data_IF_350203397810
#
_entry.id   IF_350203397810
#
_cell.length_a   1.000
_cell.length_b   1.000
_cell.length_c   1.000
_cell.angle_alpha   90.00
_cell.angle_beta   90.00
_cell.angle_gamma   90.00
#
_symmetry.space_group_name_H-M   'P 1'
#
loop_
_entity.id
_entity.type
_entity.pdbx_description
1 polymer ?
#
# COMPACT_ATOMS: atom_id res chain seq x y z
N UNK A 1 -11.19 24.38 20.09
CA UNK A 1 -12.32 23.59 19.47
C UNK A 1 -12.34 23.74 18.45
N UNK A 2 -12.11 24.84 17.57
CA UNK A 2 -12.37 25.13 16.33
C UNK A 2 -11.32 24.81 15.89
N UNK A 3 -9.89 24.47 16.10
CA UNK A 3 -8.61 24.62 15.19
C UNK A 3 -9.01 22.19 15.11
N UNK A 4 -9.58 21.50 16.09
CA UNK A 4 -9.76 20.50 16.22
C UNK A 4 -11.01 19.90 15.29
N UNK A 5 -12.32 20.75 15.02
CA UNK A 5 -13.19 20.98 14.16
C UNK A 5 -12.82 21.11 12.69
N UNK A 6 -11.73 21.94 12.44
CA UNK A 6 -11.21 22.34 11.15
C UNK A 6 -10.82 21.02 10.71
N UNK A 7 -9.62 20.30 11.48
CA UNK A 7 -8.85 19.38 11.18
C UNK A 7 -9.71 18.01 10.86
N UNK A 8 -10.35 17.96 11.32
CA UNK A 8 -11.45 16.39 11.13
C UNK A 8 -12.50 16.65 9.86
N UNK A 9 -12.99 18.06 9.66
CA UNK A 9 -13.71 18.17 8.55
C UNK A 9 -12.65 18.40 7.26
N UNK A 10 -11.44 18.72 7.33
CA UNK A 10 -10.37 18.81 6.17
C UNK A 10 -10.04 17.10 6.00
N UNK A 11 -9.36 16.06 7.31
CA UNK A 11 -9.63 14.95 6.89
C UNK A 11 -11.22 14.05 6.21
N UNK A 12 -12.14 14.66 6.44
CA UNK A 12 -13.24 13.79 5.75
C UNK A 12 -13.46 14.42 4.64
N UNK A 13 -13.33 15.48 3.89
CA UNK A 13 -12.86 16.00 2.38
C UNK A 13 -11.71 14.96 2.15
N UNK A 14 -10.32 14.79 2.20
CA UNK A 14 -9.62 14.23 1.41
C UNK A 14 -10.01 12.56 1.56
N UNK A 15 -10.33 11.91 2.44
CA UNK A 15 -10.94 10.45 1.95
C UNK A 15 -12.49 10.46 1.67
N UNK A 16 -12.60 11.69 1.27
CA UNK A 16 -14.20 11.35 0.36
C UNK A 16 -13.81 11.49 -1.30
N UNK A 17 -12.45 12.13 -1.59
CA UNK A 17 -11.95 12.68 -2.51
C UNK A 17 -10.94 11.17 -2.92
N UNK A 18 -10.32 10.21 -2.17
CA UNK A 18 -10.03 8.78 -2.47
C UNK A 18 -11.38 7.97 -2.62
N UNK A 19 -12.09 7.92 -1.94
CA UNK A 19 -13.24 6.60 -1.59
C UNK A 19 -13.91 6.86 -3.37
N UNK A 20 -13.83 8.47 -3.77
CA UNK A 20 -14.36 8.80 -5.45
C UNK A 20 -13.39 7.84 -6.09
N UNK A 21 -12.33 7.77 -5.88
CA UNK A 21 -11.59 7.32 -6.84
C UNK A 21 -11.94 5.32 -6.80
N UNK A 22 -11.57 4.89 -5.70
CA UNK A 22 -11.84 4.10 -5.57
C UNK A 22 -13.07 3.37 -5.86
N UNK A 23 -14.55 4.35 -5.96
CA UNK A 23 -15.19 3.86 -6.65
C UNK A 23 -15.31 3.61 -8.04
N UNK A 24 -14.63 4.04 -8.56
CA UNK A 24 -14.43 3.94 -9.83
C UNK A 24 -13.68 3.17 -10.48
N UNK A 25 -13.12 2.55 -9.67
CA UNK A 25 -12.09 1.60 -9.67
C UNK A 25 -13.09 -0.09 -9.31
N UNK A 26 -14.29 0.19 -8.84
CA UNK A 26 -15.11 -1.01 -8.26
C UNK A 26 -15.27 -2.09 -8.91
N UNK A 27 -15.10 -1.44 -10.24
CA UNK A 27 -15.86 -2.49 -11.72
C UNK A 27 -14.61 -3.24 -12.20
N UNK A 28 -13.52 -3.12 -11.70
CA UNK A 28 -12.58 -3.74 -12.26
C UNK A 28 -11.95 -4.58 -11.48
N UNK A 29 -12.30 -4.33 -9.70
CA UNK A 29 -12.00 -4.98 -9.06
C UNK A 29 -13.23 -6.32 -8.64
N UNK A 30 -14.28 -5.99 -8.96
CA UNK A 30 -14.99 -7.21 -9.37
C UNK A 30 -14.92 -8.06 -10.54
N UNK A 31 -14.40 -7.50 -11.67
CA UNK A 31 -13.71 -8.69 -12.71
C UNK A 31 -13.14 -9.44 -12.22
N UNK A 32 -11.75 -8.74 -11.47
CA UNK A 32 -10.53 -9.39 -10.89
C UNK A 32 -11.04 -10.72 -9.54
N UNK A 33 -12.49 -10.08 -8.94
CA UNK A 33 -12.93 -10.94 -7.94
C UNK A 33 -13.43 -12.16 -8.72
N UNK A 34 -14.22 -12.09 -9.86
CA UNK A 34 -15.03 -13.14 -10.83
C UNK A 34 -13.91 -14.09 -11.67
N UNK A 35 -12.34 -13.44 -11.63
CA UNK A 35 -11.63 -14.60 -12.54
C UNK A 35 -10.82 -14.89 -11.01
N UNK A 36 -11.11 -14.36 -9.76
CA UNK A 36 -10.30 -14.83 -8.33
C UNK A 36 -11.07 -16.81 -8.22
N UNK A 37 -13.01 -16.03 -8.31
CA UNK A 37 -13.58 -17.19 -8.21
C UNK A 37 -13.76 -18.52 -9.56
N UNK A 38 -13.26 -18.69 -10.49
CA UNK A 38 -12.55 -19.40 -11.47
C UNK A 38 -11.22 -20.06 -11.25
N UNK A 39 -10.51 -19.37 -10.63
CA UNK A 39 -9.23 -19.98 -10.64
C UNK A 39 -8.75 -20.79 -9.10
N UNK A 40 -9.56 -20.14 -8.25
CA UNK A 40 -9.79 -20.72 -6.89
C UNK A 40 -10.67 -22.18 -7.23
N UNK A 41 -12.16 -22.08 -7.77
CA UNK A 41 -12.29 -23.39 -8.41
C UNK A 41 -11.79 -24.74 -9.19
N UNK A 42 -10.64 -24.01 -10.23
CA UNK A 42 -9.75 -24.35 -10.56
C UNK A 42 -8.92 -25.10 -9.80
N UNK A 43 -8.32 -24.88 -8.65
CA UNK A 43 -7.13 -25.66 -7.98
C UNK A 43 -7.79 -26.21 -7.36
N UNK A 44 -9.09 -26.95 -7.13
CA UNK A 44 -9.77 -28.17 -6.75
C UNK A 44 -9.23 -29.34 -7.34
N UNK A 45 -9.19 -28.63 -8.98
CA UNK A 45 -8.43 -29.83 -10.06
C UNK A 45 -7.52 -30.77 -9.53
N UNK A 46 -7.05 -30.41 -8.72
CA UNK A 46 -5.46 -31.37 -8.26
C UNK A 46 -5.70 -32.41 -7.17
N UNK A 47 -7.06 -31.62 -6.15
CA UNK A 47 -7.28 -33.17 -5.56
C UNK A 47 -8.47 -34.14 -5.79
N UNK A 48 -9.08 -33.56 -7.25
CA UNK A 48 -9.96 -34.34 -7.62
C UNK A 48 -9.19 -35.32 -8.38
N UNK A 49 -8.07 -34.89 -8.95
CA UNK A 49 -7.41 -35.77 -9.68
C UNK A 49 -6.55 -37.21 -9.13
N UNK A 50 -5.93 -36.71 -7.86
CA UNK A 50 -5.30 -37.16 -6.93
C UNK A 50 -6.87 -38.72 -6.50
N UNK A 51 -7.76 -37.82 -6.15
CA UNK A 51 -9.11 -38.37 -5.45
C UNK A 51 -8.88 -39.98 -6.85
N UNK A 52 -9.03 -39.08 -7.81
CA UNK A 52 -9.94 -40.52 -9.20
C UNK A 52 -8.64 -41.43 -9.58
N UNK A 53 -7.69 -41.33 -9.28
CA UNK A 53 -6.22 -42.06 -9.51
C UNK A 53 -5.88 -42.65 -8.41
N UNK A 54 -6.47 -42.44 -7.25
CA UNK A 54 -6.60 -43.69 -6.28
C UNK A 54 -7.70 -44.24 -6.26
N UNK A 55 -9.19 -43.65 -6.30
CA UNK A 55 -10.20 -44.64 -6.40
C UNK A 55 -10.47 -45.84 -7.84
N UNK A 56 -9.73 -44.83 -8.87
CA UNK A 56 -10.22 -45.51 -9.92
C UNK A 56 -9.11 -45.97 -10.69
N UNK A 57 -8.01 -45.27 -11.13
CA UNK A 57 -6.98 -45.60 -11.60
C UNK A 57 -6.47 -46.92 -11.42
N UNK A 58 -5.78 -46.49 -9.95
CA UNK A 58 -5.22 -47.88 -9.52
C UNK A 58 -6.19 -49.03 -9.21
N UNK A 59 -7.33 -49.09 -8.86
CA UNK A 59 -7.96 -50.21 -8.79
C UNK A 59 -8.38 -50.89 -10.35
N UNK A 60 -8.84 -50.28 -11.26
CA UNK A 60 -9.08 -50.77 -12.42
C UNK A 60 -7.48 -50.69 -13.05
N UNK A 61 -6.12 -50.72 -13.05
CA UNK A 61 -5.08 -51.02 -13.64
C UNK A 61 -5.12 -50.05 -15.04
N UNK A 62 -5.97 -49.08 -15.27
CA UNK A 62 -6.09 -48.59 -16.56
C UNK A 62 -5.09 -47.61 -16.83
N UNK A 63 -3.88 -47.80 -17.70
CA UNK A 63 -2.93 -46.69 -18.20
C UNK A 63 -3.70 -45.84 -19.35
N UNK A 64 -4.61 -46.25 -20.29
CA UNK A 64 -5.94 -45.26 -21.05
C UNK A 64 -6.80 -44.42 -20.03
N UNK A 65 -7.37 -44.62 -18.52
CA UNK A 65 -8.20 -43.69 -17.90
C UNK A 65 -6.92 -43.00 -17.20
N UNK A 66 -5.65 -43.01 -16.88
CA UNK A 66 -4.47 -42.17 -16.20
C UNK A 66 -4.09 -40.78 -17.50
N UNK A 67 -3.92 -41.07 -18.65
CA UNK A 67 -3.63 -40.71 -20.05
C UNK A 67 -4.70 -39.99 -20.21
N UNK A 68 -5.82 -39.52 -20.33
CA UNK A 68 -7.47 -38.89 -20.47
C UNK A 68 -7.24 -38.27 -19.23
N UNK A 69 -7.04 -38.47 -17.66
CA UNK A 69 -7.60 -37.93 -16.92
C UNK A 69 -6.55 -36.74 -16.76
N UNK A 70 -4.98 -37.18 -16.85
CA UNK A 70 -4.10 -36.19 -16.66
C UNK A 70 -3.93 -35.26 -18.14
N UNK A 71 -4.81 -35.17 -19.46
CA UNK A 71 -4.59 -34.53 -20.26
C UNK A 71 -5.58 -33.33 -19.67
N UNK A 72 -6.65 -34.17 -18.96
CA UNK A 72 -7.74 -33.32 -18.66
C UNK A 72 -7.03 -32.20 -17.63
N UNK A 73 -6.24 -32.68 -16.67
CA UNK A 73 -5.67 -31.91 -15.95
C UNK A 73 -4.58 -30.37 -16.59
N UNK A 74 -3.86 -31.24 -17.56
CA UNK A 74 -3.24 -30.20 -18.07
C UNK A 74 -3.86 -29.41 -18.62
N UNK A 75 -4.59 -29.04 -19.28
CA UNK A 75 -5.64 -28.72 -20.02
C UNK A 75 -6.30 -27.53 -18.78
N UNK A 76 -6.71 -28.28 -17.71
CA UNK A 76 -7.37 -26.89 -17.02
C UNK A 76 -6.53 -26.45 -16.07
N UNK A 77 -5.07 -26.53 -15.65
CA UNK A 77 -3.91 -26.35 -15.51
C UNK A 77 -3.33 -24.97 -15.96
N UNK A 78 -3.96 -25.00 -17.27
CA UNK A 78 -3.01 -24.20 -18.43
C UNK A 78 -4.31 -23.07 -18.15
N UNK A 79 -5.37 -23.52 -18.50
CA UNK A 79 -6.80 -22.64 -18.57
C UNK A 79 -6.35 -21.97 -17.11
N UNK A 80 -6.18 -22.60 -16.11
CA UNK A 80 -5.98 -21.84 -14.55
C UNK A 80 -5.11 -20.99 -14.85
N UNK A 81 -3.96 -21.21 -14.68
CA UNK A 81 -2.35 -20.18 -15.13
C UNK A 81 -2.68 -18.71 -16.09
N UNK A 82 -3.52 -19.04 -17.06
CA UNK A 82 -3.66 -18.56 -18.14
C UNK A 82 -4.84 -16.86 -17.70
N UNK A 83 -5.67 -17.47 -16.38
CA UNK A 83 -6.80 -16.84 -15.79
C UNK A 83 -5.80 -16.17 -14.88
N UNK A 84 -4.92 -16.60 -14.03
CA UNK A 84 -3.85 -16.49 -12.91
C UNK A 84 -3.54 -15.14 -13.23
N UNK A 85 -2.79 -15.57 -14.21
CA UNK A 85 -1.87 -14.32 -15.14
C UNK A 85 -3.00 -13.09 -15.31
N UNK A 86 -3.98 -13.29 -16.10
CA UNK A 86 -4.91 -12.03 -16.60
C UNK A 86 -5.39 -11.40 -15.07
N UNK A 87 -5.47 -11.88 -14.18
CA UNK A 87 -6.29 -11.30 -12.85
C UNK A 87 -4.85 -10.62 -12.22
N UNK A 88 -3.71 -11.55 -12.59
CA UNK A 88 -2.49 -9.79 -11.81
C UNK A 88 -1.91 -9.26 -13.20
N UNK A 89 -2.58 -9.12 -14.20
CA UNK A 89 -2.33 -8.34 -14.95
C UNK A 89 -3.72 -6.63 -14.82
N UNK A 90 -4.53 -7.63 -14.40
CA UNK A 90 -6.18 -6.53 -13.99
C UNK A 90 -5.35 -5.73 -12.96
N UNK A 91 -5.02 -6.46 -11.99
CA UNK A 91 -4.27 -5.59 -10.34
C UNK A 91 -3.66 -5.01 -11.04
N UNK A 92 -2.64 -4.90 -11.64
CA UNK A 92 -1.88 -4.05 -11.83
C UNK A 92 -1.81 -2.83 -12.50
N UNK A 93 -2.54 -3.14 -13.94
CA UNK A 93 -3.43 -1.97 -14.47
C UNK A 93 -4.44 -1.17 -13.00
N UNK A 94 -5.32 -1.66 -12.49
CA UNK A 94 -5.57 -1.06 -10.96
C UNK A 94 -4.71 -0.30 -10.53
N UNK A 95 -3.69 -0.52 -10.44
CA UNK A 95 -2.97 -0.14 -9.17
C UNK A 95 -1.82 1.13 -9.98
N UNK A 96 -2.03 0.91 -11.44
CA UNK A 96 -1.30 2.31 -12.65
C UNK A 96 -2.51 3.53 -12.88
N UNK A 97 -4.17 2.65 -12.81
CA UNK A 97 -5.19 3.50 -13.31
C UNK A 97 -5.45 4.76 -11.78
N UNK A 98 -4.63 3.70 -10.79
CA UNK A 98 -5.00 4.66 -9.55
C UNK A 98 -4.05 5.61 -9.34
N UNK A 99 -2.76 5.17 -9.33
CA UNK A 99 -1.61 6.35 -9.95
C UNK A 99 -1.84 7.93 -10.68
N UNK A 100 -2.14 6.83 -11.78
CA UNK A 100 -2.20 8.21 -12.91
C UNK A 100 -3.39 9.23 -12.67
N UNK A 101 -4.80 8.42 -12.25
CA UNK A 101 -5.78 9.27 -11.62
C UNK A 101 -5.31 10.48 -10.68
N UNK A 102 -4.30 10.05 -9.40
CA UNK A 102 -3.55 11.12 -8.43
C UNK A 102 -2.84 11.74 -8.69
N UNK A 103 -1.66 11.33 -9.86
CA UNK A 103 -0.41 11.93 -9.63
C UNK A 103 -0.57 13.63 -10.01
N UNK A 104 -1.24 13.87 -10.95
CA UNK A 104 -1.15 15.36 -11.15
C UNK A 104 -2.09 16.20 -9.87
N UNK A 105 -3.11 15.46 -9.26
CA UNK A 105 -3.64 16.32 -7.99
C UNK A 105 -2.72 15.86 -6.82
N UNK A 106 -1.26 14.59 -6.31
CA UNK A 106 -0.54 14.75 -5.50
C UNK A 106 0.53 15.92 -5.75
N UNK A 107 0.97 15.58 -7.09
CA UNK A 107 2.29 16.67 -7.42
C UNK A 107 1.50 18.35 -6.93
N UNK A 108 0.65 18.89 -7.43
CA UNK A 108 -0.37 20.17 -6.70
C UNK A 108 -0.34 19.93 -5.85
N UNK A 109 -0.90 19.27 -5.14
CA UNK A 109 -0.69 19.70 -3.62
C UNK A 109 0.50 18.98 -2.74
N UNK A 110 1.09 18.80 -3.14
CA UNK A 110 2.55 18.57 -2.72
C UNK A 110 3.35 20.05 -2.96
N UNK A 111 3.29 20.39 -4.65
CA UNK A 111 4.02 21.68 -4.66
C UNK A 111 2.99 23.23 -3.99
N UNK A 112 1.89 23.08 -3.43
CA UNK A 112 1.07 23.84 -2.92
C UNK A 112 1.64 24.18 -0.97
N UNK A 113 1.44 22.98 -0.82
CA UNK A 113 2.28 22.39 0.19
C UNK A 113 3.28 22.89 0.98
N UNK A 114 4.65 22.73 -0.53
CA UNK A 114 5.62 22.99 0.08
C UNK A 114 6.35 24.66 0.12
N UNK A 115 4.74 25.08 -0.49
CA UNK A 115 5.26 26.89 -0.34
C UNK A 115 4.03 27.15 1.08
N UNK A 116 3.17 26.56 1.49
CA UNK A 116 2.20 26.68 2.73
C UNK A 116 3.32 26.32 4.04
N UNK A 117 3.07 27.93 4.96
CA UNK A 117 3.42 27.22 6.09
C UNK A 117 2.92 25.90 6.87
N UNK A 118 1.35 25.30 6.95
CA UNK A 118 1.20 24.52 7.16
C UNK A 118 1.89 22.72 6.58
N UNK A 119 2.60 22.98 5.51
CA UNK A 119 3.06 22.14 4.53
C UNK A 119 4.39 21.77 4.89
N UNK A 120 4.11 20.53 6.34
CA UNK A 120 5.42 20.24 7.23
C UNK A 120 5.79 18.89 6.24
N UNK A 121 4.96 18.55 5.13
CA UNK A 121 5.76 17.29 4.20
C UNK A 121 6.44 17.67 3.19
N UNK A 122 7.59 17.02 2.95
CA UNK A 122 8.66 17.15 1.42
C UNK A 122 7.58 16.61 0.27
N UNK A 123 7.51 17.33 -0.98
CA UNK A 123 6.69 17.44 -1.89
C UNK A 123 7.27 16.11 -2.66
N UNK A 124 8.48 15.82 -2.77
CA UNK A 124 8.48 14.17 -2.85
C UNK A 124 8.25 12.88 -1.68
N UNK A 125 7.68 13.19 -0.96
CA UNK A 125 6.95 11.96 -0.04
C UNK A 125 5.46 11.61 -0.97
N UNK A 126 4.68 12.44 -1.30
CA UNK A 126 3.71 12.37 -1.32
C UNK A 126 3.39 11.63 -3.03
N UNK A 127 4.44 11.63 -4.05
CA UNK A 127 4.24 10.61 -5.03
C UNK A 127 5.15 9.37 -4.90
N UNK A 128 6.30 9.14 -3.51
CA UNK A 128 6.27 7.65 -2.95
C UNK A 128 5.43 7.03 -2.08
N UNK A 129 4.37 7.96 -1.74
CA UNK A 129 3.46 7.24 -1.23
C UNK A 129 2.04 6.71 -2.25
N UNK A 130 1.97 7.49 -2.80
CA UNK A 130 1.74 6.66 -4.43
C UNK A 130 2.19 5.61 -4.96
N UNK A 131 3.53 5.75 -5.16
CA UNK A 131 4.36 4.40 -5.93
C UNK A 131 3.96 3.19 -4.38
N UNK A 132 4.14 3.59 -3.10
CA UNK A 132 3.82 2.31 -2.25
C UNK A 132 2.62 1.38 -2.15
N UNK A 133 1.24 2.57 -2.41
CA UNK A 133 0.11 2.29 -2.99
C UNK A 133 -0.46 1.41 -4.15
N UNK A 134 -0.10 2.17 -5.24
CA UNK A 134 0.15 1.05 -6.28
C UNK A 134 1.02 -0.08 -6.16
N UNK A 135 2.21 -0.35 -5.82
CA UNK A 135 2.76 -1.46 -5.63
C UNK A 135 1.85 -2.81 -4.77
N UNK A 136 1.00 -1.88 -3.63
CA UNK A 136 0.46 -3.39 -2.73
C UNK A 136 -0.49 -3.42 -3.50
N UNK A 137 -1.38 -2.70 -4.49
CA UNK A 137 -2.58 -3.07 -5.43
C UNK A 137 -2.14 -4.04 -6.15
N UNK A 138 -0.77 -3.89 -6.77
CA UNK A 138 -0.58 -4.95 -7.64
C UNK A 138 0.38 -5.97 -7.19
N UNK A 139 0.23 -6.10 -6.09
CA UNK A 139 0.91 -7.26 -4.88
C UNK A 139 -0.11 -8.35 -5.14
N UNK A 140 0.68 -9.55 -4.36
CA UNK A 140 0.38 -10.23 -3.87
C UNK A 140 -1.00 -10.42 -2.79
N UNK A 141 -0.55 -9.33 -2.14
CA UNK A 141 -1.24 -9.40 -1.03
C UNK A 141 -3.13 -9.22 -1.45
N UNK A 142 -2.90 -8.16 -1.87
CA UNK A 142 -4.23 -7.94 -2.34
C UNK A 142 -5.20 -9.02 -3.10
N UNK A 143 -4.35 -9.60 -4.09
CA UNK A 143 -4.96 -11.08 -4.66
C UNK A 143 -5.55 -12.30 -3.37
N UNK A 144 -4.72 -11.73 -2.38
CA UNK A 144 -4.98 -12.84 -1.47
C UNK A 144 -6.28 -12.38 -0.68
N UNK A 145 -6.76 -10.65 -0.34
CA UNK A 145 -7.52 -10.67 0.13
C UNK A 145 -8.99 -10.90 -0.43
N UNK A 146 -8.89 -11.25 -2.09
CA UNK A 146 -9.70 -11.55 -2.64
C UNK A 146 -10.11 -13.12 -2.94
N UNK A 147 -9.07 -14.07 -2.43
CA UNK A 147 -8.86 -15.24 -2.08
C UNK A 147 -9.45 -15.62 -1.13
N UNK A 148 -9.28 -14.82 -0.18
CA UNK A 148 -10.01 -15.11 1.57
C UNK A 148 -11.03 -15.94 1.64
N UNK A 149 -12.36 -15.22 0.82
CA UNK A 149 -13.73 -15.81 0.65
C UNK A 149 -14.03 -17.33 0.39
N UNK A 150 -12.20 -17.61 -0.29
CA UNK A 150 -12.85 -19.33 -0.65
C UNK A 150 -12.50 -20.24 0.93
N UNK A 151 -11.47 -19.66 1.97
CA UNK A 151 -10.76 -20.32 2.78
C UNK A 151 -12.10 -21.10 3.67
N UNK A 152 -13.60 -20.36 3.77
CA UNK A 152 -14.62 -21.43 4.55
C UNK A 152 -15.14 -22.42 3.59
N UNK A 153 -14.88 -22.39 1.50
CA UNK A 153 -15.57 -22.82 1.64
C UNK A 153 -14.80 -24.30 1.19
N UNK A 154 -13.61 -24.39 1.06
CA UNK A 154 -12.56 -25.21 1.06
C UNK A 154 -12.74 -25.91 2.91
N UNK A 155 -13.17 -25.48 3.68
CA UNK A 155 -13.15 -25.76 4.91
C UNK A 155 -14.35 -26.93 4.75
N UNK A 156 -15.41 -26.52 4.35
CA UNK A 156 -16.54 -27.29 4.11
C UNK A 156 -16.51 -28.23 3.44
N UNK A 157 -15.54 -28.10 1.95
CA UNK A 157 -15.41 -29.13 1.25
C UNK A 157 -14.94 -30.39 2.24
N UNK A 158 -14.09 -30.28 3.14
CA UNK A 158 -13.17 -31.11 3.88
C UNK A 158 -13.94 -31.77 4.99
N UNK A 159 -15.07 -31.16 5.61
CA UNK A 159 -15.93 -31.21 6.40
C UNK A 159 -16.91 -32.35 5.93
N UNK A 160 -17.19 -32.38 4.41
CA UNK A 160 -17.97 -33.13 3.40
C UNK A 160 -17.01 -34.62 3.09
N UNK A 161 -16.11 -34.65 3.05
CA UNK A 161 -15.05 -35.76 3.46
C UNK A 161 -15.10 -36.37 4.69
N UNK A 162 -14.74 -35.89 5.77
CA UNK A 162 -14.89 -36.57 7.35
C UNK A 162 -14.94 -35.04 8.50
N UNK A 163 -15.82 -35.55 9.03
CA UNK A 163 -15.87 -34.30 10.05
C UNK A 163 -14.68 -33.82 11.12
N UNK A 164 -13.71 -35.31 11.38
CA UNK A 164 -12.54 -34.96 11.88
C UNK A 164 -11.89 -34.18 11.16
N UNK A 165 -11.59 -34.15 10.12
CA UNK A 165 -10.56 -33.56 8.74
C UNK A 165 -10.99 -32.05 8.92
N UNK A 166 -12.65 -32.07 8.45
CA UNK A 166 -13.22 -30.48 8.46
C UNK A 166 -12.59 -30.19 10.23
N UNK A 167 -13.04 -30.44 11.43
CA UNK A 167 -12.26 -30.38 12.60
C UNK A 167 -11.16 -29.66 13.06
N UNK A 168 -9.79 -30.76 12.03
CA UNK A 168 -8.45 -30.27 12.21
C UNK A 168 -8.05 -29.30 11.33
N UNK A 169 -8.75 -29.50 10.11
CA UNK A 169 -8.61 -28.23 9.17
C UNK A 169 -8.84 -26.52 9.89
N UNK A 170 -10.01 -26.58 10.74
CA UNK A 170 -10.70 -25.47 11.42
C UNK A 170 -9.96 -25.04 12.14
N UNK A 171 -9.44 -25.94 13.23
CA UNK A 171 -8.58 -25.98 13.89
C UNK A 171 -6.88 -25.61 13.54
N UNK A 172 -6.65 -26.03 12.13
CA UNK A 172 -5.23 -25.17 11.61
C UNK A 172 -5.62 -23.79 10.74
N UNK A 173 -6.48 -23.20 10.50
CA UNK A 173 -6.77 -22.55 10.22
C UNK A 173 -7.06 -21.22 11.42
N UNK A 174 -7.66 -21.29 12.34
CA UNK A 174 -7.63 -20.48 13.24
C UNK A 174 -6.07 -20.46 13.91
N UNK A 175 -5.81 -21.84 14.12
CA UNK A 175 -4.10 -21.20 15.03
C UNK A 175 -3.59 -20.28 14.14
N UNK A 176 -3.27 -20.55 12.48
CA UNK A 176 -2.41 -19.96 11.93
C UNK A 176 -2.95 -18.19 11.76
N UNK A 177 -4.30 -18.40 12.01
CA UNK A 177 -4.97 -16.78 12.27
C UNK A 177 -4.30 -16.05 13.22
N UNK A 178 -4.26 -16.91 14.49
CA UNK A 178 -4.30 -16.33 15.32
C UNK A 178 -2.46 -15.98 15.96
N UNK A 179 -1.81 -16.82 15.17
CA UNK A 179 -0.07 -16.58 14.70
C UNK A 179 0.45 -15.23 14.08
N UNK A 180 -0.54 -14.89 12.82
CA UNK A 180 -0.69 -14.14 12.10
C UNK A 180 -1.35 -12.53 12.75
N UNK A 181 -2.10 -12.62 13.23
CA UNK A 181 -2.32 -11.65 13.90
C UNK A 181 -1.51 -11.13 15.77
N UNK A 182 -1.05 -12.16 16.18
CA UNK A 182 0.30 -12.01 17.32
C UNK A 182 1.14 -11.49 16.21
N UNK A 183 1.52 -11.89 15.25
CA UNK A 183 2.77 -11.08 14.13
C UNK A 183 2.54 -9.73 14.31
N UNK A 184 1.11 -9.73 13.61
CA UNK A 184 0.89 -8.20 13.47
C UNK A 184 0.64 -7.39 14.60
N UNK A 185 0.12 -7.66 15.60
CA UNK A 185 0.41 -6.67 16.69
C UNK A 185 1.71 -6.58 17.55
N UNK A 186 2.75 -7.96 17.69
CA UNK A 186 4.30 -7.41 17.97
C UNK A 186 4.90 -6.93 16.92
N UNK A 187 4.58 -6.35 15.53
CA UNK A 187 5.74 -6.06 14.74
C UNK A 187 5.19 -4.49 14.19
N UNK A 188 4.27 -4.31 14.95
CA UNK A 188 3.57 -2.98 14.11
C UNK A 188 4.10 -1.81 14.59
N UNK A 189 4.78 -1.78 16.04
CA UNK A 189 5.15 -0.52 16.82
C UNK A 189 6.92 -0.42 16.26
N UNK A 190 7.20 -1.92 15.59
CA UNK A 190 8.78 -1.83 15.58
C UNK A 190 8.97 -1.29 13.73
N UNK A 191 7.82 -1.60 13.43
CA UNK A 191 7.19 -1.41 11.93
C UNK A 191 7.37 -0.04 11.45
N UNK A 192 6.61 0.71 12.58
CA UNK A 192 6.46 2.57 12.83
C UNK A 192 7.87 3.15 12.91
N UNK A 193 8.61 2.66 13.73
CA UNK A 193 10.25 3.27 14.24
C UNK A 193 10.54 3.37 13.30
N UNK A 194 10.66 1.69 12.15
CA UNK A 194 11.88 1.48 10.95
C UNK A 194 11.14 2.72 10.27
N UNK A 195 9.73 2.72 9.81
CA UNK A 195 9.36 4.14 9.09
C UNK A 195 9.98 5.29 9.30
N UNK A 196 9.60 5.56 10.70
CA UNK A 196 10.40 6.99 11.30
C UNK A 196 11.27 7.70 11.26
N UNK A 197 12.72 6.26 11.79
CA UNK A 197 14.12 6.15 11.47
C UNK A 197 14.34 6.55 10.09
N UNK A 198 13.81 6.18 8.85
CA UNK A 198 13.77 5.78 7.33
C UNK A 198 13.96 7.38 7.15
N UNK A 199 12.39 7.88 7.29
CA UNK A 199 12.26 9.17 7.24
C UNK A 199 13.59 10.29 7.79
N UNK A 200 13.85 10.19 8.96
CA UNK A 200 14.72 10.94 9.63
C UNK A 200 16.05 11.08 8.68
N UNK A 201 16.49 10.02 8.26
CA UNK A 201 17.81 9.60 7.15
C UNK A 201 17.37 10.58 6.09
N UNK A 202 16.46 10.61 5.44
CA UNK A 202 15.78 11.00 4.25
C UNK A 202 15.39 12.89 4.34
N UNK A 203 16.25 12.93 5.42
CA UNK A 203 15.51 14.62 5.57
C UNK A 203 16.89 15.12 5.78
N UNK A 204 17.76 14.27 6.20
CA UNK A 204 18.83 14.77 6.39
C UNK A 204 19.89 14.54 4.90
N UNK A 205 19.50 13.62 4.47
CA UNK A 205 20.11 13.73 2.65
C UNK A 205 19.30 14.75 2.05
N UNK A 206 18.63 15.29 1.94
CA UNK A 206 17.41 16.22 1.19
C UNK A 206 18.12 17.58 1.54
N UNK A 207 18.62 17.74 2.86
CA UNK A 207 18.55 19.06 3.39
C UNK A 207 20.26 18.91 2.99
N UNK A 208 21.04 18.42 2.94
CA UNK A 208 22.80 18.05 2.26
C UNK A 208 21.88 18.49 0.91
N UNK A 209 21.48 18.06 -0.10
CA UNK A 209 21.60 18.44 -1.03
C UNK A 209 20.80 19.39 -1.81
N UNK A 210 20.50 20.04 -1.14
CA UNK A 210 19.45 21.10 -1.03
C UNK A 210 20.73 22.23 -0.91
N UNK A 211 21.29 22.56 0.45
CA UNK A 211 22.61 23.60 0.59
C UNK A 211 23.84 22.70 0.44
N UNK A 212 24.20 21.93 -0.42
CA UNK A 212 25.09 21.18 -0.93
C UNK A 212 26.01 22.59 -0.96
N UNK A 213 26.42 23.37 -1.78
CA UNK A 213 27.48 24.86 -1.78
C UNK A 213 27.76 25.40 -0.53
N UNK A 214 26.56 25.74 0.39
CA UNK A 214 26.71 25.96 1.85
C UNK A 214 27.66 24.99 3.26
N UNK A 215 27.15 23.81 2.45
CA UNK A 215 28.14 23.10 2.94
C UNK A 215 29.46 22.64 3.09
N UNK A 216 29.87 22.46 1.47
CA UNK A 216 30.91 22.18 1.02
C UNK A 216 31.91 24.25 1.10
N UNK A 217 31.27 24.71 0.88
CA UNK A 217 31.89 26.31 0.95
C UNK A 217 32.18 26.76 2.90
N UNK A 218 31.35 25.94 3.56
CA UNK A 218 31.90 25.95 5.15
C UNK A 218 32.35 24.65 5.87
N UNK A 219 33.22 24.46 4.74
CA UNK A 219 33.97 22.71 5.20
C UNK A 219 33.56 21.62 5.83
N UNK A 220 32.05 21.61 5.87
CA UNK A 220 31.12 20.75 7.26
C UNK A 220 30.75 19.77 6.34
N UNK A 221 31.57 18.77 5.48
CA UNK A 221 31.31 17.96 4.75
C UNK A 221 31.10 16.53 5.51
N UNK A 222 32.91 16.42 6.52
CA UNK A 222 32.34 15.46 7.43
C UNK A 222 31.05 15.55 8.72
N UNK A 223 31.20 16.34 9.04
CA UNK A 223 29.98 16.81 10.21
C UNK A 223 28.72 15.98 9.51
N UNK A 224 28.25 16.64 8.52
CA UNK A 224 26.92 15.95 7.71
C UNK A 224 27.06 14.89 7.51
N UNK A 225 28.14 14.20 6.71
CA UNK A 225 28.29 12.97 6.55
C UNK A 225 28.45 12.15 7.34
N UNK A 226 28.85 12.56 9.11
CA UNK A 226 29.01 11.59 10.11
C UNK A 226 27.56 11.74 10.84
N UNK A 227 26.69 13.26 10.80
CA UNK A 227 25.40 13.02 11.25
C UNK A 227 24.29 12.00 10.24
N UNK A 228 24.65 12.09 8.90
CA UNK A 228 23.85 11.00 8.07
C UNK A 228 24.10 9.56 8.01
N UNK A 229 25.33 9.42 8.24
CA UNK A 229 25.60 7.84 8.68
C UNK A 229 25.21 7.40 10.07
N UNK A 230 25.10 8.13 10.91
CA UNK A 230 24.56 8.16 12.16
C UNK A 230 22.87 7.56 12.05
N UNK A 231 21.98 8.60 11.21
CA UNK A 231 21.07 8.12 11.08
C UNK A 231 20.15 7.40 9.90
N UNK A 232 21.68 6.87 9.38
CA UNK A 232 21.36 6.10 8.64
C UNK A 232 21.36 4.39 9.30
N UNK A 233 22.45 4.27 10.21
CA UNK A 233 22.91 3.13 10.81
C UNK A 233 21.67 3.17 12.15
N UNK A 234 20.88 4.36 12.50
CA UNK A 234 19.53 3.90 12.97
C UNK A 234 18.59 3.76 12.56
N UNK A 235 18.47 4.12 11.22
CA UNK A 235 17.08 3.47 10.36
C UNK A 235 17.79 2.20 10.01
N UNK A 236 18.60 1.63 9.95
CA UNK A 236 19.19 0.28 9.39
C UNK A 236 19.05 -0.66 10.61
N UNK A 237 19.26 -0.03 11.69
CA UNK A 237 18.66 -1.08 13.40
C UNK A 237 17.80 -1.34 12.77
N UNK A 238 16.81 -0.59 12.91
CA UNK A 238 14.95 -0.36 12.85
C UNK A 238 14.64 -0.93 11.99
N UNK A 239 14.92 -1.03 11.14
CA UNK A 239 14.67 -2.04 10.04
C UNK A 239 15.03 -3.49 10.05
N UNK A 240 16.49 -3.84 10.59
CA UNK A 240 17.18 -5.40 10.86
C UNK A 240 16.12 -5.60 12.23
N UNK A 241 15.98 -5.11 13.19
CA UNK A 241 14.86 -5.90 14.42
C UNK A 241 13.43 -5.57 14.02
N UNK A 242 12.72 -4.95 12.50
CA UNK A 242 11.52 -5.15 11.80
C UNK A 242 11.60 -6.81 11.70
N UNK A 243 12.28 -6.59 10.79
CA UNK A 243 12.71 -7.81 9.60
C UNK A 243 12.93 -8.98 10.51
N UNK A 244 13.66 -8.89 11.59
CA UNK A 244 14.28 -10.16 12.07
C UNK A 244 12.86 -10.40 13.31
N UNK A 245 12.09 -10.12 13.47
CA UNK A 245 10.92 -10.18 14.19
C UNK A 245 9.65 -10.76 13.21
N UNK A 246 9.56 -10.05 12.29
CA UNK A 246 8.54 -10.66 11.23
C UNK A 246 9.07 -11.78 10.65
N UNK A 247 10.21 -12.36 10.15
CA UNK A 247 10.81 -13.16 10.07
C UNK A 247 10.78 -14.29 10.67
N UNK A 248 10.58 -14.21 11.99
CA UNK A 248 10.51 -15.04 13.38
C UNK A 248 8.79 -15.64 12.81
N UNK A 249 8.16 -14.60 12.81
CA UNK A 249 6.56 -15.10 13.06
C UNK A 249 6.07 -15.87 11.40
N UNK A 250 6.79 -15.41 10.30
CA UNK A 250 6.82 -16.32 9.12
C UNK A 250 7.54 -17.18 9.18
N UNK A 251 8.77 -17.78 9.48
CA UNK A 251 9.33 -18.63 9.41
C UNK A 251 8.35 -20.03 11.00
N UNK A 252 7.37 -19.30 11.47
CA UNK A 252 6.96 -19.97 12.58
C UNK A 252 5.46 -20.68 11.66
N UNK A 253 4.61 -19.73 11.29
CA UNK A 253 3.41 -19.86 10.47
C UNK A 253 3.32 -21.01 9.27
N UNK A 254 4.65 -20.83 9.09
CA UNK A 254 5.19 -21.93 8.08
C UNK A 254 5.82 -23.38 8.29
N UNK A 255 6.39 -23.03 9.27
CA UNK A 255 6.63 -24.61 10.04
C UNK A 255 5.56 -25.15 10.65
N UNK A 256 4.56 -24.69 11.16
CA UNK A 256 2.88 -24.61 11.81
C UNK A 256 2.60 -25.24 11.04
N UNK A 257 2.28 -24.49 9.36
CA UNK A 257 1.48 -25.25 8.41
C UNK A 257 2.11 -26.75 7.82
N UNK A 258 3.27 -26.57 7.86
CA UNK A 258 3.62 -28.12 7.32
C UNK A 258 3.24 -29.08 7.92
N UNK A 259 3.67 -28.46 9.86
CA UNK A 259 3.40 -29.84 10.80
C UNK A 259 1.84 -30.30 10.49
N UNK A 260 1.04 -29.35 10.68
CA UNK A 260 -0.72 -29.36 10.14
C UNK A 260 -0.82 -29.93 9.36
N UNK A 261 -0.60 -29.74 8.18
CA UNK A 261 -0.71 -30.19 6.58
C UNK A 261 -0.05 -31.68 6.80
N UNK A 262 1.13 -32.42 7.68
CA UNK A 262 1.43 -33.77 8.24
C UNK A 262 0.78 -34.44 9.21
N UNK A 263 0.08 -33.29 9.77
CA UNK A 263 -0.90 -33.93 10.82
C UNK A 263 -2.49 -34.34 10.59
N UNK A 264 -2.64 -33.57 9.60
CA UNK A 264 -3.74 -34.01 8.40
C UNK A 264 -3.80 -35.17 7.70
N UNK A 265 -2.56 -35.67 7.21
CA UNK A 265 -2.31 -37.22 6.58
C UNK A 265 -2.07 -37.87 7.38
N UNK A 266 -1.59 -37.30 8.81
CA UNK A 266 -1.90 -38.80 9.67
C UNK A 266 -3.19 -39.12 10.42
N UNK A 267 -3.59 -38.20 10.81
CA UNK A 267 -5.40 -38.55 11.17
C UNK A 267 -6.16 -39.07 9.94
N UNK A 268 -5.73 -38.45 8.58
CA UNK A 268 -6.06 -39.63 7.16
C UNK A 268 -6.05 -40.43 7.34
N UNK A 269 -4.81 -40.90 7.81
CA UNK A 269 -3.86 -42.39 7.79
C UNK A 269 -4.96 -43.39 8.59
N UNK A 270 -4.97 -42.52 9.87
CA UNK A 270 -5.54 -43.32 11.19
C UNK A 270 -7.01 -43.84 10.53
N UNK A 271 -8.08 -42.79 9.86
CA UNK A 271 -9.44 -43.16 9.31
C UNK A 271 -9.52 -43.64 8.33
N UNK A 272 -8.08 -44.11 7.35
CA UNK A 272 -8.16 -45.17 6.06
C UNK A 272 -7.98 -46.56 7.28
N UNK A 273 -6.94 -46.33 7.86
CA UNK A 273 -7.07 -47.73 8.92
C UNK A 273 -8.05 -48.34 9.60
N UNK A 274 -9.46 -47.38 9.54
CA UNK A 274 -10.61 -47.60 10.30
C UNK A 274 -11.62 -47.95 9.96
N UNK A 275 -11.07 -47.85 7.69
CA UNK A 275 -12.18 -48.20 7.00
C UNK A 275 -13.13 -46.68 6.77
N UNK A 276 -13.08 -45.75 7.36
CA UNK A 276 -14.07 -44.57 7.53
C UNK A 276 -13.96 -43.77 6.15
N UNK A 277 -12.92 -43.60 5.78
CA UNK A 277 -12.22 -42.70 4.19
C UNK A 277 -11.20 -44.00 3.16
N UNK A 278 -11.42 -43.25 2.00
CA UNK A 278 -10.08 -44.19 1.42
C UNK A 278 -8.72 -43.22 1.11
N UNK A 279 -8.03 -44.16 1.13
CA UNK A 279 -6.51 -43.31 0.96
C UNK A 279 -7.10 -42.02 -0.55
N UNK A 280 -7.47 -41.85 -1.34
CA UNK A 280 -7.68 -40.82 -2.29
C UNK A 280 -8.35 -39.36 -1.54
N UNK A 281 -9.16 -40.16 -0.63
CA UNK A 281 -9.84 -38.83 0.11
C UNK A 281 -8.44 -38.37 0.71
N UNK A 282 -8.23 -38.90 1.81
CA UNK A 282 -7.07 -38.36 2.63
C UNK A 282 -6.07 -37.56 2.08
N UNK A 283 -5.22 -38.02 0.89
CA UNK A 283 -4.23 -36.74 -0.24
C UNK A 283 -4.99 -35.48 -0.38
N UNK A 284 -6.48 -36.02 -0.81
CA UNK A 284 -7.64 -34.44 -1.35
C UNK A 284 -7.31 -33.95 -0.34
N UNK A 285 -7.82 -34.01 0.50
CA UNK A 285 -8.14 -33.35 2.32
C UNK A 285 -6.80 -32.77 2.42
N UNK A 286 -5.52 -33.20 2.64
CA UNK A 286 -4.55 -32.10 2.85
C UNK A 286 -4.24 -31.46 1.62
N UNK A 287 -4.38 -32.05 0.62
CA UNK A 287 -3.84 -30.29 -0.44
C UNK A 287 -4.91 -29.59 -0.56
N UNK A 288 -6.42 -29.96 -0.48
CA UNK A 288 -7.41 -28.88 -0.29
C UNK A 288 -6.70 -27.90 1.32
N UNK A 289 -6.74 -28.57 2.06
CA UNK A 289 -6.50 -27.44 3.44
C UNK A 289 -5.10 -26.72 3.20
N UNK A 290 -3.83 -27.45 2.17
CA UNK A 290 -2.87 -26.62 1.99
C UNK A 290 -3.13 -25.53 1.08
N UNK A 291 -4.47 -25.28 0.46
CA UNK A 291 -4.82 -24.75 -0.33
C UNK A 291 -5.98 -23.47 0.39
N UNK A 292 -6.65 -24.06 1.18
CA UNK A 292 -7.15 -23.21 2.37
C UNK A 292 -6.54 -21.69 2.80
N UNK A 293 -5.43 -22.71 3.52
CA UNK A 293 -4.31 -21.53 4.14
C UNK A 293 -3.50 -20.88 3.48
N UNK A 294 -3.68 -20.77 2.02
CA UNK A 294 -2.65 -20.32 1.50
C UNK A 294 -2.82 -18.90 1.34
N UNK A 295 -4.27 -18.01 1.40
CA UNK A 295 -4.22 -16.68 1.70
C UNK A 295 -3.69 -16.20 2.69
N UNK A 296 -3.72 -16.97 3.75
CA UNK A 296 -3.20 -16.28 5.10
C UNK A 296 -2.06 -16.13 4.77
N UNK A 297 -0.92 -17.53 4.11
CA UNK A 297 0.49 -16.98 4.64
C UNK A 297 0.74 -15.83 3.18
N UNK A 298 0.16 -15.83 2.49
CA UNK A 298 0.64 -14.67 1.25
C UNK A 298 0.17 -13.28 2.22
N UNK A 299 -0.96 -13.47 2.77
CA UNK A 299 -1.36 -11.79 3.05
C UNK A 299 -0.25 -11.93 4.94
N UNK A 300 0.16 -12.93 5.53
CA UNK A 300 1.53 -12.34 5.82
C UNK A 300 2.57 -12.18 5.55
N UNK A 301 3.01 -12.98 4.35
CA UNK A 301 4.13 -12.15 3.61
C UNK A 301 4.13 -11.23 2.98
N UNK A 302 2.92 -10.34 2.56
CA UNK A 302 2.60 -9.20 2.40
C UNK A 302 2.23 -7.78 3.22
N UNK A 303 2.04 -8.80 4.58
CA UNK A 303 1.74 -7.47 5.12
C UNK A 303 2.35 -6.15 5.76
N UNK A 304 3.54 -6.06 5.44
CA UNK A 304 4.79 -4.78 5.73
C UNK A 304 3.96 -4.06 4.17
N UNK A 305 4.02 -4.67 3.31
CA UNK A 305 3.90 -3.79 1.95
C UNK A 305 2.10 -3.01 2.33
N UNK A 306 1.45 -3.72 2.79
CA UNK A 306 -0.40 -3.05 3.07
C UNK A 306 0.22 -2.27 3.85
N UNK A 307 0.53 -2.37 4.72
CA UNK A 307 0.65 -1.41 6.05
C UNK A 307 1.32 0.08 5.60
N UNK A 308 2.04 0.01 4.74
CA UNK A 308 3.35 0.67 4.10
C UNK A 308 2.10 1.69 3.16
N UNK A 309 1.75 0.94 2.32
CA UNK A 309 0.07 0.93 1.45
C UNK A 309 -0.92 2.12 2.39
N UNK A 310 -1.44 1.45 3.53
CA UNK A 310 -2.19 2.07 4.05
C UNK A 310 -1.57 3.55 4.92
N UNK A 311 -0.48 3.45 5.40
CA UNK A 311 0.17 4.46 6.07
C UNK A 311 0.15 5.85 4.83
N UNK A 312 0.73 5.23 4.03
CA UNK A 312 0.31 6.43 2.05
C UNK A 312 -0.87 6.75 1.74
N UNK A 313 -2.05 6.06 2.26
CA UNK A 313 -3.32 6.44 2.17
C UNK A 313 -3.62 7.08 2.90
N UNK A 314 -3.40 7.26 4.38
CA UNK A 314 -3.56 8.34 5.57
C UNK A 314 -3.03 9.38 5.27
N UNK A 315 -2.09 9.34 5.07
CA UNK A 315 -1.08 10.88 4.84
C UNK A 315 -1.28 11.35 3.75
N UNK A 316 -1.88 11.00 2.45
CA UNK A 316 -2.50 11.29 1.21
C UNK A 316 -3.79 12.33 1.45
N UNK A 317 -4.61 11.46 2.13
CA UNK A 317 -6.23 12.05 3.17
C UNK A 317 -5.40 13.40 3.87
N UNK A 318 -4.65 13.22 4.51
CA UNK A 318 -4.29 14.55 5.38
C UNK A 318 -3.39 15.51 4.04
N UNK A 319 -2.75 15.15 3.74
CA UNK A 319 -2.44 15.89 2.24
C UNK A 319 -3.79 17.23 1.62
N UNK A 320 -4.49 15.81 0.84
CA UNK A 320 -5.54 16.20 0.23
C UNK A 320 -6.65 16.96 0.75
N UNK A 321 -6.85 16.72 2.38
CA UNK A 321 -7.49 17.57 3.43
C UNK A 321 -6.99 19.00 3.88
N UNK A 322 -5.79 19.31 3.73
CA UNK A 322 -5.01 20.47 4.37
C UNK A 322 -4.83 21.25 2.65
N UNK A 323 -4.99 20.65 1.46
CA UNK A 323 -4.60 21.62 0.41
C UNK A 323 -5.71 20.92 -0.71
N UNK A 324 -6.73 21.64 -0.42
CA UNK A 324 -8.03 21.29 -1.26
C UNK A 324 -7.55 21.28 -2.65
N UNK A 325 -8.32 20.54 -3.80
CA UNK A 325 -8.24 21.05 -5.12
C UNK A 325 -8.20 22.03 -5.43
N UNK A 326 -8.05 22.93 -6.15
CA UNK A 326 -8.24 24.38 -6.79
C UNK A 326 -9.56 24.55 -7.78
N UNK A 327 -10.66 24.87 -7.27
CA UNK A 327 -11.41 25.36 -8.36
C UNK A 327 -11.04 25.62 -9.38
N UNK A 328 -11.66 24.45 -10.86
CA UNK A 328 -11.22 25.79 -12.01
C UNK A 328 -11.74 26.94 -12.20
N UNK A 329 -11.02 27.91 -12.06
CA UNK A 329 -11.54 29.28 -12.11
C UNK A 329 -11.40 30.07 -13.72
N UNK A 330 -12.31 30.22 -13.68
CA UNK A 330 -13.01 30.42 -15.29
C UNK A 330 -11.13 31.41 -15.86
N UNK A 331 -11.37 31.00 -17.16
CA UNK A 331 -10.33 31.86 -18.08
C UNK A 331 -10.40 32.95 -17.89
N UNK A 332 -9.69 34.19 -17.26
CA UNK A 332 -10.02 35.01 -17.26
C UNK A 332 -8.92 35.79 -18.52
N UNK A 333 -9.79 36.81 -19.12
CA UNK A 333 -8.69 37.67 -20.54
C UNK A 333 -7.09 37.67 -20.20
N UNK A 334 -6.94 37.99 -20.88
CA UNK A 334 -5.09 38.41 -20.42
C UNK A 334 -4.87 39.50 -19.69
N UNK A 335 -4.34 39.60 -18.80
CA UNK A 335 -4.37 40.76 -18.15
C UNK A 335 -3.57 41.94 -18.82
N UNK A 336 -3.78 43.26 -18.84
CA UNK A 336 -3.55 44.39 -19.60
C UNK A 336 -1.99 44.87 -19.22
N UNK A 337 -1.77 43.89 -17.88
CA UNK A 337 -0.29 44.74 -17.43
C UNK A 337 -0.33 45.86 -16.40
N UNK A 338 -1.06 46.05 -15.67
CA UNK A 338 -1.80 47.28 -15.16
C UNK A 338 -1.63 46.55 -13.88
N UNK A 339 -0.62 46.84 -12.94
CA UNK A 339 -1.03 46.40 -11.45
C UNK A 339 -1.29 47.47 -10.76
N UNK A 340 -2.24 47.57 -9.48
CA UNK A 340 -2.54 48.56 -8.82
C UNK A 340 -2.40 47.86 -7.49
N UNK A 341 -1.53 48.61 -6.09
CA UNK A 341 -1.67 47.80 -5.27
C UNK A 341 -2.23 49.50 -4.17
N UNK A 342 -3.22 48.91 -3.46
CA UNK A 342 -3.63 49.50 -2.26
C UNK A 342 -3.50 48.96 -1.07
N UNK A 343 -2.82 49.71 -0.05
CA UNK A 343 -2.89 49.57 1.22
C UNK A 343 -3.09 48.26 1.52
N UNK A 344 -1.47 47.58 0.62
CA UNK A 344 -1.22 46.36 1.03
C UNK A 344 -0.12 46.00 2.63
N UNK A 345 -1.20 44.91 3.19
CA UNK A 345 -0.24 44.29 3.75
C UNK A 345 0.93 42.94 3.85
N UNK A 346 2.09 42.81 3.89
CA UNK A 346 2.76 41.76 3.44
C UNK A 346 3.39 41.23 4.61
N UNK A 347 3.43 39.88 4.75
CA UNK A 347 4.38 38.99 5.96
C UNK A 347 4.27 37.82 5.54
N UNK A 348 5.16 36.97 6.30
CA UNK A 348 5.05 35.55 6.36
C UNK A 348 4.12 34.96 6.83
N UNK A 349 3.53 33.92 6.29
CA UNK A 349 2.07 33.48 6.60
C UNK A 349 1.80 32.92 7.74
N UNK A 350 3.04 32.96 8.49
CA UNK A 350 2.94 32.47 9.92
C UNK A 350 3.09 33.16 10.55
N UNK A 351 3.30 34.25 10.45
CA UNK A 351 3.40 35.50 11.60
C UNK A 351 1.83 36.15 11.23
N UNK A 352 1.57 36.67 12.25
CA UNK A 352 0.31 37.68 12.77
C UNK A 352 0.75 39.22 12.36
N UNK A 353 1.90 39.22 12.47
CA UNK A 353 2.19 40.96 12.45
C UNK A 353 2.59 40.85 10.86
N UNK A 354 2.18 41.78 9.86
CA UNK A 354 3.11 42.12 8.78
C UNK A 354 4.17 42.95 8.75
N UNK A 355 5.13 42.14 8.11
CA UNK A 355 6.44 42.93 8.01
C UNK A 355 6.27 44.64 7.10
N UNK A 356 5.68 44.32 6.38
CA UNK A 356 5.65 45.70 5.36
C UNK A 356 3.89 46.01 5.75
N UNK A 357 3.46 47.21 6.10
CA UNK A 357 1.80 47.74 6.12
C UNK A 357 1.98 49.02 5.05
N UNK A 358 0.48 48.92 4.94
CA UNK A 358 0.00 50.22 3.93
C UNK A 358 0.99 50.39 2.66
N UNK A 359 1.34 49.21 1.66
CA UNK A 359 2.17 49.62 0.42
C UNK A 359 0.98 50.33 -0.63
N UNK A 360 1.30 51.40 -1.38
CA UNK A 360 0.57 51.77 -2.09
C UNK A 360 1.45 52.27 -3.41
N UNK A 361 0.95 51.81 -4.93
CA UNK A 361 1.83 52.05 -6.06
C UNK A 361 1.31 51.73 -6.88
N UNK A 362 1.45 52.07 -8.46
CA UNK A 362 0.92 51.56 -9.31
C UNK A 362 2.05 51.65 -10.55
N UNK A 363 1.82 50.67 -11.38
CA UNK A 363 2.92 50.12 -11.92
C UNK A 363 1.84 50.18 -13.38
N UNK A 364 2.38 50.67 -14.36
CA UNK A 364 1.90 50.58 -16.00
C UNK A 364 2.68 49.35 -16.94
N UNK A 365 1.57 49.14 -17.70
CA UNK A 365 2.03 47.98 -19.13
C UNK A 365 3.57 48.24 -19.38
N UNK A 366 4.64 48.08 -19.41
CA UNK A 366 5.77 48.24 -19.74
C UNK A 366 7.05 48.90 -18.85
N UNK A 367 6.44 49.57 -17.67
CA UNK A 367 6.96 50.12 -16.32
C UNK A 367 8.03 49.31 -15.90
N UNK A 368 9.08 49.64 -15.33
CA UNK A 368 9.85 48.64 -14.18
C UNK A 368 9.74 48.93 -12.80
N UNK A 369 9.32 48.47 -12.15
CA UNK A 369 9.24 49.17 -10.41
C UNK A 369 10.85 48.41 -9.86
N UNK A 370 11.81 49.57 -9.32
CA UNK A 370 12.90 48.79 -8.85
C UNK A 370 12.69 48.85 -6.88
N UNK A 371 12.88 47.97 -6.24
CA UNK A 371 12.40 47.82 -4.91
C UNK A 371 13.99 47.99 -4.49
N UNK A 372 14.02 48.45 -3.62
CA UNK A 372 15.58 49.01 -2.81
C UNK A 372 15.22 49.47 -1.25
N UNK A 373 16.37 49.03 -0.54
CA UNK A 373 16.09 48.83 0.74
C UNK A 373 17.39 47.84 1.53
N UNK A 374 17.73 47.93 2.66
CA UNK A 374 18.40 47.12 3.98
C UNK A 374 17.73 45.55 4.11
N UNK A 375 18.78 44.81 4.16
CA UNK A 375 18.08 43.61 4.38
C UNK A 375 16.93 43.13 5.46
N UNK A 376 15.78 42.46 5.55
CA UNK A 376 14.90 42.03 6.37
C UNK A 376 13.93 43.22 5.92
N UNK A 377 14.35 44.07 5.22
CA UNK A 377 12.77 45.55 4.69
C UNK A 377 11.53 44.50 4.39
N UNK A 378 11.27 43.13 3.74
CA UNK A 378 10.32 42.97 3.09
C UNK A 378 10.44 42.52 1.56
N UNK A 379 11.33 43.19 1.00
CA UNK A 379 11.32 43.37 -0.42
C UNK A 379 11.38 41.73 -1.11
N UNK A 380 11.88 41.04 -0.50
CA UNK A 380 11.59 39.08 -0.85
C UNK A 380 10.01 38.87 -0.75
N UNK A 381 9.46 39.47 0.21
CA UNK A 381 7.86 38.99 0.52
C UNK A 381 7.04 39.78 -0.07
N UNK A 382 7.25 41.36 -0.39
CA UNK A 382 6.83 41.97 -1.70
C UNK A 382 6.29 41.29 -2.30
N UNK A 383 7.77 40.93 -3.31
CA UNK A 383 7.73 39.78 -4.61
C UNK A 383 6.98 38.56 -4.51
N UNK A 384 6.84 38.04 -3.30
CA UNK A 384 6.21 36.56 -3.66
C UNK A 384 4.78 36.83 -3.31
N UNK A 385 4.12 37.90 -2.96
CA UNK A 385 2.97 38.51 -2.07
C UNK A 385 1.89 38.98 -4.01
N UNK A 386 3.30 39.81 -4.42
CA UNK A 386 2.97 40.11 -6.13
C UNK A 386 2.42 39.02 -6.88
N UNK A 387 3.54 38.06 -6.86
CA UNK A 387 3.45 36.99 -7.81
C UNK A 387 2.45 35.94 -7.03
N UNK A 388 1.55 36.02 -6.28
CA UNK A 388 0.62 35.87 -5.53
C UNK A 388 0.93 34.08 -5.16
N UNK A 389 2.21 33.97 -4.41
CA UNK A 389 2.65 32.67 -3.97
C UNK A 389 2.06 32.98 -2.23
N UNK A 390 1.81 34.16 -1.75
CA UNK A 390 1.86 34.52 -0.53
C UNK A 390 0.78 35.31 -0.76
N UNK A 391 -0.47 34.63 0.27
CA UNK A 391 -1.73 35.60 0.17
C UNK A 391 -1.70 36.94 0.68
N UNK A 392 -2.09 38.39 0.75
CA UNK A 392 -2.07 39.39 1.45
C UNK A 392 -2.67 39.47 2.47
#
# INVERSE_FOLDING_TARGET
MKLILSSLAQKKEGKAELALIFRTLRKHLLYVFGFSCWVNLLMLTGPIFMLQVYERVLSSRSEQTLLVLFSLVVALYAIMGSLDYIRGQVMARVGALFQDRLSDRAFNAALAGAVSPEGKRAPAAALRDLDSIQAALAGPGCLAILDLPWLPIYLIIIYLFHPWLGILATAAAILLIIVALLGELTTKKKQQAALQADGGSRIVENTVWRDAEAVLALGMRQNFAKLWRNKKQEAQKARLDHNGLSGKFRTTAKSLRLLLQSAMLALGALLVLKTEITPGVMIAASIIMGRALAPVDQLTGSYSALQNARSALHDLEILFGSMPAEESKPLLPRPNGLITVSKLAVGPPETRDPLVRGLEFSIRPGEALGIIGPSGSGKSSLARTLAGIWKP
#
